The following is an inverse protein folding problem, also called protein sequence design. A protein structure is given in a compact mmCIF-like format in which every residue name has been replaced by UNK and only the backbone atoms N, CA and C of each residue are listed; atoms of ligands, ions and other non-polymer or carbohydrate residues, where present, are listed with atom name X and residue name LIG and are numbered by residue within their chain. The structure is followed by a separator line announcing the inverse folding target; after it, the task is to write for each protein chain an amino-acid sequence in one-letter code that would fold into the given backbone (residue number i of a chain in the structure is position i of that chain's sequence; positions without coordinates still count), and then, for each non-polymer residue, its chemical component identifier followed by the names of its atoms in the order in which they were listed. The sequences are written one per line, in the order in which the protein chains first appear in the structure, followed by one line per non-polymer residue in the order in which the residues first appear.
data_IF_101037221536
#
_entry.id   IF_101037221536
#
_cell.length_a   1.000
_cell.length_b   1.000
_cell.length_c   1.000
_cell.angle_alpha   90.00
_cell.angle_beta   90.00
_cell.angle_gamma   90.00
#
_symmetry.space_group_name_H-M   'P 1'
#
loop_
_entity.id
_entity.type
_entity.pdbx_description
1 polymer ?
#
# COMPACT_ATOMS: atom_id res chain seq x y z
N UNK A 1 14.20 -1.58 -23.01
CA UNK A 1 14.38 -2.07 -21.50
C UNK A 1 12.93 -0.68 -21.37
N UNK A 2 12.16 -1.41 -20.47
CA UNK A 2 11.29 -0.31 -20.30
C UNK A 2 10.93 -0.43 -18.46
N UNK A 3 10.38 0.75 -17.92
CA UNK A 3 9.84 0.59 -16.59
C UNK A 3 8.51 0.23 -16.69
N UNK A 4 8.41 -0.64 -15.93
CA UNK A 4 6.63 -1.29 -16.00
C UNK A 4 6.09 -1.29 -14.77
N UNK A 5 4.69 -0.18 -14.35
CA UNK A 5 4.44 -0.15 -13.28
C UNK A 5 3.00 -1.56 -12.87
N UNK A 6 3.33 -2.44 -11.99
CA UNK A 6 2.23 -3.53 -12.03
C UNK A 6 1.42 -3.48 -10.89
N UNK A 7 0.11 -2.97 -10.83
CA UNK A 7 -0.68 -3.23 -10.22
C UNK A 7 -1.16 -3.94 -9.60
N UNK A 8 -1.75 -4.77 -8.02
CA UNK A 8 -1.59 -5.58 -7.31
C UNK A 8 -3.01 -6.34 -6.76
N UNK A 9 -4.19 -5.52 -7.16
CA UNK A 9 -5.08 -6.17 -6.58
C UNK A 9 -5.87 -6.69 -7.72
N UNK A 10 -6.27 -7.52 -7.88
CA UNK A 10 -6.88 -8.25 -9.63
C UNK A 10 -5.75 -8.73 -10.45
N UNK A 11 -4.53 -8.07 -10.46
CA UNK A 11 -3.30 -8.91 -10.95
C UNK A 11 -2.50 -10.03 -11.08
N UNK A 12 -2.35 -9.90 -9.31
CA UNK A 12 -1.53 -11.06 -8.12
C UNK A 12 -2.13 -11.92 -7.47
N UNK A 13 -3.25 -11.63 -7.18
CA UNK A 13 -4.37 -12.11 -6.61
C UNK A 13 -5.81 -10.99 -6.21
N UNK A 14 -6.72 -12.51 -6.40
CA UNK A 14 -8.55 -11.92 -5.89
C UNK A 14 -8.77 -12.20 -4.82
N UNK A 15 -8.94 -11.84 -3.76
CA UNK A 15 -9.96 -12.03 -2.55
C UNK A 15 -8.45 -12.65 -1.25
N UNK A 16 -7.21 -12.35 -1.85
CA UNK A 16 -5.83 -13.24 -1.60
C UNK A 16 -5.57 -14.29 -2.04
N UNK A 17 -6.37 -14.73 -2.87
CA UNK A 17 -6.06 -15.96 -3.33
C UNK A 17 -5.26 -15.73 -4.86
N UNK A 18 -4.16 -16.23 -5.12
CA UNK A 18 -2.79 -15.92 -6.32
C UNK A 18 -3.50 -16.50 -7.36
N UNK A 19 -3.05 -15.53 -8.46
CA UNK A 19 -3.72 -15.35 -9.27
C UNK A 19 -2.47 -15.94 -10.49
N UNK A 20 -2.97 -17.52 -10.93
CA UNK A 20 -2.01 -18.39 -11.77
C UNK A 20 -1.10 -17.32 -12.76
N UNK A 21 0.34 -17.78 -12.54
CA UNK A 21 1.28 -16.76 -13.74
C UNK A 21 2.10 -15.68 -13.21
N UNK A 22 1.38 -15.04 -12.40
CA UNK A 22 1.82 -13.94 -11.84
C UNK A 22 3.22 -13.80 -11.40
N UNK A 23 3.80 -14.48 -10.61
CA UNK A 23 5.73 -14.87 -10.32
C UNK A 23 6.10 -15.09 -11.62
N UNK A 24 5.96 -16.24 -12.30
CA UNK A 24 6.59 -16.17 -13.65
C UNK A 24 6.65 -14.99 -14.44
N UNK A 25 5.38 -14.07 -14.89
CA UNK A 25 5.35 -13.05 -15.01
C UNK A 25 6.38 -12.14 -14.51
N UNK A 26 6.27 -11.83 -13.26
CA UNK A 26 7.82 -11.33 -12.88
C UNK A 26 8.87 -11.54 -13.29
N UNK A 27 9.12 -12.46 -13.09
CA UNK A 27 10.80 -13.22 -13.06
C UNK A 27 11.12 -12.81 -14.57
N UNK A 28 10.09 -13.34 -15.68
CA UNK A 28 10.36 -13.38 -17.17
C UNK A 28 10.81 -11.47 -17.04
N UNK A 29 9.58 -10.85 -16.77
CA UNK A 29 9.82 -9.39 -16.71
C UNK A 29 11.20 -8.72 -16.37
N UNK A 30 11.81 -9.35 -15.61
CA UNK A 30 13.27 -8.74 -14.78
C UNK A 30 14.29 -9.51 -15.79
N UNK A 31 14.07 -10.76 -16.32
CA UNK A 31 15.12 -11.45 -17.15
C UNK A 31 15.33 -10.86 -18.48
N UNK A 32 14.06 -10.25 -19.14
CA UNK A 32 13.88 -8.90 -20.24
C UNK A 32 14.77 -7.95 -19.85
N UNK A 33 14.88 -7.33 -18.71
CA UNK A 33 16.07 -6.81 -18.05
C UNK A 33 14.99 -4.94 -17.71
N UNK A 34 13.38 -5.47 -17.44
CA UNK A 34 13.02 -4.71 -17.23
C UNK A 34 12.79 -3.88 -15.71
N UNK A 35 12.61 -3.04 -15.17
CA UNK A 35 12.24 -2.23 -13.99
C UNK A 35 11.29 -2.17 -13.51
N UNK A 36 10.70 -2.98 -12.60
CA UNK A 36 9.00 -3.12 -12.13
C UNK A 36 9.34 -2.65 -10.89
N UNK A 37 7.83 -2.04 -10.72
CA UNK A 37 7.52 -1.30 -9.72
C UNK A 37 6.31 -1.97 -9.11
N UNK A 38 5.69 -2.03 -8.05
CA UNK A 38 4.45 -2.68 -7.33
C UNK A 38 3.78 -1.20 -7.16
N UNK A 39 2.61 -1.04 -7.11
CA UNK A 39 1.63 -0.27 -7.43
C UNK A 39 0.34 -0.61 -6.76
N UNK A 40 0.20 0.20 -5.91
CA UNK A 40 -1.40 -0.11 -4.82
C UNK A 40 -2.30 0.66 -4.27
N UNK A 41 -3.63 0.95 -4.97
CA UNK A 41 -4.50 1.96 -4.20
C UNK A 41 -4.81 1.30 -3.02
N UNK A 42 -4.97 -0.03 -2.40
CA UNK A 42 -4.88 -0.72 -1.43
C UNK A 42 -4.63 0.20 -0.10
N UNK A 43 -5.45 0.38 0.89
CA UNK A 43 -5.45 1.07 1.98
C UNK A 43 -5.84 0.41 3.50
N UNK A 44 -6.24 -1.03 3.31
CA UNK A 44 -6.09 -1.75 4.09
C UNK A 44 -5.67 -2.65 4.53
N UNK A 45 -4.35 -3.04 4.29
CA UNK A 45 -3.33 -3.23 4.63
C UNK A 45 -1.90 -2.78 5.11
N UNK A 46 -1.10 -2.64 6.13
CA UNK A 46 0.21 -1.71 5.64
C UNK A 46 1.08 -2.41 4.99
N UNK A 47 1.84 -1.94 4.08
CA UNK A 47 3.39 -2.24 3.35
C UNK A 47 3.73 -3.16 3.49
N UNK A 48 4.23 -3.24 4.99
CA UNK A 48 5.26 -4.18 5.57
C UNK A 48 4.69 -5.66 4.97
N UNK A 49 3.01 -5.69 5.46
CA UNK A 49 2.15 -7.03 5.15
C UNK A 49 2.17 -6.92 3.98
N UNK A 50 1.57 -6.30 3.03
CA UNK A 50 1.23 -6.69 1.77
C UNK A 50 2.36 -6.81 1.04
N UNK A 51 3.86 -6.86 1.12
CA UNK A 51 5.22 -7.18 0.70
C UNK A 51 5.24 -8.55 1.15
N UNK A 52 4.88 -8.94 2.14
CA UNK A 52 5.15 -10.63 2.89
C UNK A 52 4.17 -11.22 2.12
N UNK A 53 2.95 -10.47 2.07
CA UNK A 53 2.03 -11.38 1.31
C UNK A 53 2.25 -11.76 0.08
N UNK A 54 2.37 -10.78 -1.09
CA UNK A 54 2.95 -10.75 -2.08
C UNK A 54 4.33 -11.91 -2.37
N UNK A 55 5.32 -11.58 -1.15
CA UNK A 55 6.49 -13.19 -1.47
C UNK A 55 6.06 -14.47 -0.85
N UNK A 56 5.05 -14.31 -0.38
CA UNK A 56 4.60 -15.58 0.40
C UNK A 56 3.82 -16.03 -0.93
N UNK A 57 2.70 -15.52 -2.33
CA UNK A 57 2.62 -16.02 -3.36
C UNK A 57 4.06 -16.16 -4.29
N UNK A 58 4.87 -15.82 -4.25
CA UNK A 58 6.23 -16.05 -4.21
C UNK A 58 6.82 -14.76 -5.69
N UNK A 59 6.55 -14.38 -5.25
CA UNK A 59 6.79 -12.46 -6.05
C UNK A 59 7.56 -12.35 -5.85
N UNK A 60 8.94 -11.95 -6.40
CA UNK A 60 9.99 -11.63 -6.08
C UNK A 60 10.08 -10.21 -5.83
N UNK A 61 9.88 -9.35 -5.15
CA UNK A 61 10.09 -7.66 -5.02
C UNK A 61 10.77 -7.24 -3.89
N UNK A 62 11.44 -6.45 -3.40
CA UNK A 62 12.00 -5.73 -2.54
C UNK A 62 11.18 -4.41 -2.09
N UNK A 63 11.37 -4.43 -0.81
CA UNK A 63 10.66 -3.18 0.08
C UNK A 63 10.26 -1.93 -0.48
N UNK A 64 11.73 -1.39 -1.22
CA UNK A 64 10.96 0.13 -2.08
C UNK A 64 10.98 -0.27 -3.55
N UNK A 65 10.44 -1.44 -3.98
CA UNK A 65 9.43 -1.22 -5.40
C UNK A 65 8.40 -1.57 -4.69
N UNK A 66 7.63 -1.56 -3.50
CA UNK A 66 6.60 -1.46 -3.50
C UNK A 66 5.86 0.21 -2.97
N UNK A 67 4.66 0.15 -3.76
CA UNK A 67 4.16 1.77 -3.75
C UNK A 67 2.76 1.83 -3.53
N UNK A 68 2.61 2.42 -2.02
CA UNK A 68 1.17 2.32 -1.76
C UNK A 68 0.58 3.88 -1.52
N UNK A 69 -0.84 4.16 -1.60
CA UNK A 69 -1.24 5.48 -1.32
C UNK A 69 -1.40 6.10 0.15
N UNK A 70 -1.46 4.87 0.88
CA UNK A 70 -0.58 5.72 2.56
C UNK A 70 0.31 6.63 2.33
N UNK A 71 1.23 6.12 1.74
CA UNK A 71 3.20 6.77 1.81
C UNK A 71 2.81 8.08 1.05
N UNK A 72 2.19 7.88 -0.34
CA UNK A 72 1.85 8.95 -1.07
C UNK A 72 1.03 9.95 -0.47
N UNK A 73 -0.19 9.80 0.50
CA UNK A 73 -0.11 10.32 1.08
C UNK A 73 0.39 11.22 2.46
N UNK A 74 1.13 10.37 2.76
CA UNK A 74 2.42 11.33 4.09
C UNK A 74 3.25 12.11 3.57
N UNK A 75 3.87 11.82 1.64
CA UNK A 75 4.63 12.48 1.72
C UNK A 75 3.87 13.63 1.00
N UNK A 76 2.81 13.69 0.63
CA UNK A 76 2.10 15.03 0.25
C UNK A 76 1.35 16.16 1.65
N UNK A 77 1.46 15.03 2.52
CA UNK A 77 0.66 16.37 4.22
C UNK A 77 1.54 15.96 5.20
N UNK A 78 3.15 16.16 4.40
CA UNK A 78 3.73 16.17 5.34
C UNK A 78 4.34 17.48 6.09
N UNK A 79 3.99 17.81 7.43
CA UNK A 79 4.25 19.26 8.31
C UNK A 79 2.93 19.39 8.70
N UNK A 80 1.60 18.54 8.16
CA UNK A 80 0.36 19.44 8.78
C UNK A 80 -0.25 18.50 9.54
N UNK A 81 -1.40 19.12 10.02
CA UNK A 81 -2.13 18.47 11.24
C UNK A 81 -3.19 17.71 10.47
N UNK A 82 -3.52 16.46 10.29
CA UNK A 82 -4.32 15.90 9.91
C UNK A 82 -5.40 14.71 10.62
N UNK A 83 -6.62 14.65 10.53
CA UNK A 83 -7.85 13.74 10.78
C UNK A 83 -7.57 12.76 9.67
N UNK A 84 -7.32 11.91 10.01
CA UNK A 84 -6.63 10.12 9.77
C UNK A 84 -8.23 9.93 9.76
N UNK A 85 -9.08 9.36 8.65
CA UNK A 85 -10.32 8.47 8.71
C UNK A 85 -10.06 7.00 7.33
N UNK A 86 -9.32 6.25 8.64
CA UNK A 86 -8.52 5.35 7.48
C UNK A 86 -8.64 4.37 8.74
N UNK A 87 -8.01 3.09 7.64
CA UNK A 87 -7.23 1.66 8.59
C UNK A 87 -6.14 1.77 10.10
N UNK A 88 -6.41 1.04 10.99
CA UNK A 88 -5.32 1.47 11.89
C UNK A 88 -3.58 0.73 11.10
N UNK A 89 -4.33 -0.43 10.54
CA UNK A 89 -3.43 -1.01 9.44
C UNK A 89 -2.15 -0.13 9.04
N UNK A 90 -2.53 1.05 8.68
CA UNK A 90 -1.94 2.17 7.53
C UNK A 90 -1.26 3.20 7.97
N UNK A 91 -1.13 3.45 9.53
CA UNK A 91 -1.24 4.38 10.58
C UNK A 91 0.30 4.46 10.59
N UNK A 92 1.14 3.26 10.34
CA UNK A 92 2.99 3.44 10.26
C UNK A 92 3.75 3.58 9.17
N UNK A 93 2.64 3.86 8.40
CA UNK A 93 2.60 4.34 6.86
C UNK A 93 2.63 5.92 6.89
N UNK A 94 2.23 6.99 7.92
CA UNK A 94 1.18 7.95 7.53
C UNK A 94 2.15 9.16 8.72
N UNK A 95 4.08 8.43 8.43
CA UNK A 95 4.86 8.64 9.07
C UNK A 95 5.44 10.65 8.57
N UNK A 96 5.51 11.40 9.71
CA UNK A 96 5.55 12.80 9.06
C UNK A 96 4.65 13.85 8.83
N UNK A 97 3.39 13.00 8.93
CA UNK A 97 2.10 13.72 9.43
C UNK A 97 1.64 13.82 10.78
N UNK A 98 1.48 15.14 11.29
CA UNK A 98 0.70 14.98 12.51
C UNK A 98 -0.86 14.89 12.99
N UNK A 99 -1.05 13.88 13.37
CA UNK A 99 -2.53 13.12 13.70
C UNK A 99 -3.59 13.09 14.81
N UNK A 100 -4.32 14.25 14.29
CA UNK A 100 -4.93 14.93 15.69
C UNK A 100 -6.68 14.70 15.20
N UNK A 101 -7.12 14.70 16.04
CA UNK A 101 -8.83 14.59 16.16
C UNK A 101 -9.90 15.71 16.33
N UNK A 102 -8.99 17.23 16.46
CA UNK A 102 -9.83 18.45 16.13
C UNK A 102 -8.95 19.25 15.66
N UNK A 103 -9.04 20.46 15.40
CA UNK A 103 -8.14 21.30 14.48
C UNK A 103 -7.81 20.81 13.71
N UNK A 104 -8.31 20.21 12.19
CA UNK A 104 -6.87 19.62 12.01
C UNK A 104 -6.97 20.87 10.34
N UNK A 105 -6.01 20.86 9.37
CA UNK A 105 -5.90 21.44 8.46
C UNK A 105 -6.36 20.76 7.00
N UNK A 106 -5.98 18.87 6.92
CA UNK A 106 -6.55 18.42 5.91
C UNK A 106 -7.27 17.08 6.88
N UNK A 107 -8.54 16.24 5.84
CA UNK A 107 -8.33 15.38 6.77
C UNK A 107 -8.05 14.37 5.28
N UNK A 108 -7.64 13.25 5.42
CA UNK A 108 -7.10 11.80 5.23
C UNK A 108 -7.99 10.85 4.93
N UNK A 109 -8.70 10.31 4.06
CA UNK A 109 -9.62 9.19 3.73
C UNK A 109 -9.03 8.40 2.97
N UNK A 110 -9.47 6.68 3.67
CA UNK A 110 -9.06 5.85 2.62
C UNK A 110 -9.41 4.29 3.25
N UNK A 111 -9.78 3.16 2.97
CA UNK A 111 -10.22 2.60 3.64
C UNK A 111 -11.19 2.36 4.86
N UNK A 112 -12.58 2.53 4.50
CA UNK A 112 -13.42 2.16 5.21
C UNK A 112 -14.07 0.76 5.06
N UNK A 113 -13.95 0.09 5.47
CA UNK A 113 -14.50 -1.59 5.62
C UNK A 113 -15.92 -0.88 7.17
N UNK A 114 -16.59 -2.40 7.21
CA UNK A 114 -17.30 -1.88 7.88
C UNK A 114 -16.92 -2.53 9.45
N UNK A 115 -15.60 -2.75 10.02
CA UNK A 115 -15.17 -3.39 10.72
C UNK A 115 -14.85 -1.95 11.59
N UNK A 116 -14.44 -1.95 13.27
CA UNK A 116 -14.02 -0.73 14.28
C UNK A 116 -12.41 -0.12 13.63
N UNK A 117 -11.86 -0.69 12.51
CA UNK A 117 -10.87 -0.64 12.74
C UNK A 117 -10.30 0.92 12.53
N UNK A 118 -11.04 1.93 12.05
CA UNK A 118 -11.42 3.08 11.87
C UNK A 118 -11.28 3.91 13.05
N UNK A 119 -11.72 3.36 14.15
CA UNK A 119 -11.71 3.88 15.23
C UNK A 119 -10.43 3.96 16.35
N UNK A 120 -9.59 3.00 16.04
CA UNK A 120 -8.73 2.82 16.46
C UNK A 120 -7.60 3.81 15.71
N UNK A 121 -7.61 4.50 14.98
CA UNK A 121 -6.32 5.12 14.27
C UNK A 121 -5.74 6.01 15.64
N UNK A 122 -6.89 6.49 16.67
CA UNK A 122 -6.58 7.57 18.06
C UNK A 122 -6.09 6.83 19.18
N UNK A 123 -5.93 5.75 18.80
CA UNK A 123 -6.17 4.43 20.42
C UNK A 123 -4.66 3.75 20.47
#
# INVERSE_FOLDING_TARGET
MAAILLDVDGVFHVSGEPIAGGAEAVRRLRADGHRIRFVTNGTTKGRAALAEDLRAMGIELDDEELQTTPRAAAQTLAGRRVLALTMHAIVGELEGIELVGEDAEAVLIGGADETPETNLVFS
#
